data_IF_459948735689
#
_entry.id   IF_459948735689
#
_cell.length_a   1.000
_cell.length_b   1.000
_cell.length_c   1.000
_cell.angle_alpha   90.00
_cell.angle_beta   90.00
_cell.angle_gamma   90.00
#
_symmetry.space_group_name_H-M   'P 1'
#
loop_
_entity.id
_entity.type
_entity.pdbx_description
1 polymer ?
#
# COMPACT_ATOMS: atom_id res chain seq x y z
N UNK A 1 -4.95 -8.49 15.57
CA UNK A 1 -4.77 -9.19 14.64
C UNK A 1 -4.42 -8.25 13.08
N UNK A 2 -3.52 -7.89 12.41
CA UNK A 2 -3.62 -8.00 11.34
C UNK A 2 -4.57 -8.37 9.76
N UNK A 3 -5.03 -7.22 9.20
CA UNK A 3 -6.35 -8.02 8.14
C UNK A 3 -5.36 -8.05 6.66
N UNK A 4 -5.98 -9.64 6.46
CA UNK A 4 -5.30 -9.87 4.98
C UNK A 4 -6.15 -9.59 3.78
N UNK A 5 -5.46 -8.71 3.03
CA UNK A 5 -6.17 -8.45 1.44
C UNK A 5 -4.95 -8.38 0.65
N UNK A 6 -5.33 -9.22 -0.67
CA UNK A 6 -4.62 -9.52 -1.47
C UNK A 6 -5.07 -8.45 -2.79
N UNK A 7 -3.84 -7.87 -3.27
CA UNK A 7 -4.20 -6.60 -4.69
C UNK A 7 -3.88 -7.22 -5.88
N UNK A 8 -4.20 -6.93 -7.17
CA UNK A 8 -4.66 -7.31 -8.33
C UNK A 8 -4.25 -5.88 -8.86
N UNK A 9 -2.73 -5.40 -9.45
CA UNK A 9 -2.23 -4.27 -9.85
C UNK A 9 -2.34 -4.58 -11.48
N UNK A 10 -2.89 -3.62 -12.50
CA UNK A 10 -2.97 -3.34 -13.90
C UNK A 10 -1.94 -2.74 -13.70
N UNK A 11 -0.20 -3.25 -14.76
CA UNK A 11 0.64 -2.58 -15.23
C UNK A 11 -0.04 -1.39 -16.10
N UNK A 12 0.77 -0.20 -16.23
CA UNK A 12 0.38 0.38 -17.44
C UNK A 12 -0.96 1.77 -16.79
N UNK A 13 -1.79 0.81 -15.66
CA UNK A 13 -3.22 2.16 -15.47
C UNK A 13 -2.71 2.61 -13.89
N UNK A 14 -3.40 3.89 -13.56
CA UNK A 14 -3.13 4.44 -12.67
C UNK A 14 -4.13 3.49 -11.76
N UNK A 15 -3.19 2.64 -10.01
CA UNK A 15 -3.78 2.22 -9.15
C UNK A 15 -4.37 2.43 -7.94
N UNK A 16 -5.36 2.86 -7.87
CA UNK A 16 -6.11 3.07 -6.40
C UNK A 16 -6.79 2.42 -5.24
N UNK A 17 -6.13 2.54 -4.05
CA UNK A 17 -7.06 1.23 -3.00
C UNK A 17 -6.91 1.77 -1.80
N UNK A 18 -8.53 1.83 -1.20
CA UNK A 18 -8.44 2.55 0.23
C UNK A 18 -8.73 1.83 1.07
N UNK A 19 -7.55 1.57 2.18
CA UNK A 19 -8.10 0.62 3.43
C UNK A 19 -8.20 1.40 4.91
N UNK A 20 -9.48 1.09 5.07
CA UNK A 20 -10.08 2.04 6.69
C UNK A 20 -9.78 0.95 8.00
N UNK A 21 -9.13 1.73 9.12
CA UNK A 21 -8.94 1.26 10.34
C UNK A 21 -10.20 1.46 11.27
N UNK A 22 -10.68 0.68 11.34
CA UNK A 22 -12.17 0.33 12.37
C UNK A 22 -11.71 -0.38 13.83
N UNK A 23 -11.72 -0.12 15.23
CA UNK A 23 -12.20 -0.47 16.02
C UNK A 23 -13.44 -0.29 16.84
N UNK A 24 -14.19 -1.77 17.03
CA UNK A 24 -15.20 -1.81 17.20
C UNK A 24 -16.40 -0.98 16.42
N UNK A 25 -16.20 -1.33 15.70
CA UNK A 25 -16.77 -0.44 14.28
C UNK A 25 -16.82 1.22 13.91
N UNK A 26 -16.14 1.45 14.75
CA UNK A 26 -15.44 2.70 14.64
C UNK A 26 -14.51 3.44 14.07
N UNK A 27 -14.24 4.66 13.79
CA UNK A 27 -12.45 4.79 12.89
C UNK A 27 -11.81 5.12 13.90
N UNK A 28 -10.81 4.45 13.90
CA UNK A 28 -9.36 4.99 14.58
C UNK A 28 -8.93 5.95 13.61
N UNK A 29 -8.90 7.31 14.35
CA UNK A 29 -8.11 8.44 13.95
C UNK A 29 -6.94 8.21 13.39
N UNK A 30 -6.10 8.87 12.54
CA UNK A 30 -4.54 8.70 12.04
C UNK A 30 -4.02 9.66 12.22
N UNK A 31 -4.42 11.04 13.43
CA UNK A 31 -3.93 12.68 13.42
C UNK A 31 -2.60 12.06 13.43
N UNK A 32 -2.02 12.57 13.27
CA UNK A 32 -0.39 12.66 13.70
C UNK A 32 0.44 11.15 13.32
N UNK A 33 -0.48 10.10 12.34
CA UNK A 33 0.22 9.16 11.86
C UNK A 33 1.15 9.39 10.68
N UNK A 34 1.99 8.65 9.82
CA UNK A 34 2.70 8.45 8.79
C UNK A 34 2.24 6.67 8.32
N UNK A 35 2.36 6.82 6.99
CA UNK A 35 2.25 5.18 6.76
C UNK A 35 3.50 5.29 5.33
N UNK A 36 3.67 3.91 5.89
CA UNK A 36 4.81 3.17 4.45
C UNK A 36 3.92 1.85 4.28
N UNK A 37 4.43 1.22 3.20
CA UNK A 37 3.90 -0.07 2.21
C UNK A 37 5.39 0.04 1.44
N UNK A 38 5.73 -1.33 1.14
CA UNK A 38 6.67 -2.05 0.43
C UNK A 38 5.93 -3.12 -0.25
N UNK A 39 6.21 -3.63 -1.43
CA UNK A 39 6.06 -4.62 -2.17
C UNK A 39 7.39 -5.21 -2.70
N UNK A 40 7.89 -6.46 -2.31
CA UNK A 40 8.47 -7.29 -2.64
C UNK A 40 8.49 -8.79 -3.14
N UNK A 41 9.33 -9.21 -4.00
CA UNK A 41 8.86 -10.61 -4.37
C UNK A 41 8.82 -11.68 -3.22
N UNK A 42 9.34 -11.47 -2.18
CA UNK A 42 9.04 -12.47 -1.09
C UNK A 42 9.22 -11.72 0.42
N UNK A 43 8.90 -11.78 1.48
CA UNK A 43 9.22 -11.17 2.91
C UNK A 43 10.64 -10.93 3.18
N UNK A 44 11.08 -11.98 2.50
CA UNK A 44 13.11 -11.75 2.53
C UNK A 44 13.74 -10.89 1.79
N UNK A 45 13.30 -10.81 0.51
CA UNK A 45 13.80 -10.48 -0.63
C UNK A 45 14.51 -8.82 -0.09
N UNK A 46 15.72 -8.64 -1.08
CA UNK A 46 16.60 -7.09 -0.40
C UNK A 46 15.60 -5.69 -1.48
N UNK A 47 15.59 -6.69 -2.67
CA UNK A 47 14.95 -5.69 -3.70
C UNK A 47 13.49 -5.38 -3.18
N UNK A 48 13.17 -3.79 -3.44
CA UNK A 48 11.95 -3.35 -3.74
C UNK A 48 11.47 -3.03 -4.76
N UNK A 49 10.07 -3.63 -5.19
CA UNK A 49 8.96 -3.87 -6.18
C UNK A 49 8.34 -2.16 -6.24
N UNK A 50 7.94 -1.57 -5.22
CA UNK A 50 6.86 -0.50 -5.18
C UNK A 50 7.27 -0.44 -3.58
N UNK A 51 7.51 0.89 -3.29
CA UNK A 51 7.38 1.69 -2.12
C UNK A 51 6.96 2.82 -2.28
N UNK A 52 5.92 3.05 -1.14
CA UNK A 52 5.18 4.01 -1.08
C UNK A 52 4.74 4.36 -0.01
N UNK A 53 5.12 5.54 0.30
CA UNK A 53 5.16 6.58 1.57
C UNK A 53 4.02 7.52 1.76
N UNK A 54 3.63 8.29 2.62
CA UNK A 54 3.00 9.48 2.84
C UNK A 54 3.94 10.39 2.11
N UNK A 55 5.26 10.58 2.43
CA UNK A 55 6.68 11.48 2.01
C UNK A 55 6.86 11.56 0.55
N UNK A 56 6.23 10.34 0.21
CA UNK A 56 6.51 10.09 -1.52
C UNK A 56 5.31 10.15 -2.21
N UNK A 57 4.00 10.77 -1.44
CA UNK A 57 2.94 11.04 -1.61
C UNK A 57 2.27 10.19 -2.43
N UNK A 58 2.84 8.78 -2.11
CA UNK A 58 1.89 7.44 -3.00
C UNK A 58 0.52 7.06 -1.61
N UNK A 59 1.01 7.53 -0.53
CA UNK A 59 -0.04 6.84 0.55
C UNK A 59 -0.55 8.81 1.01
N UNK A 60 -1.87 8.99 0.86
CA UNK A 60 -2.69 9.60 1.60
C UNK A 60 -3.31 9.37 3.00
N UNK A 61 -3.51 9.78 3.83
CA UNK A 61 -4.09 10.19 5.48
C UNK A 61 -5.65 10.97 5.31
N UNK A 62 -6.80 10.29 5.15
CA UNK A 62 -8.32 10.99 5.71
C UNK A 62 -7.83 10.58 7.43
N UNK A 63 -7.48 11.48 7.85
CA UNK A 63 -7.20 11.00 9.13
C UNK A 63 -8.12 10.97 9.95
N UNK A 64 -9.07 11.92 10.15
CA UNK A 64 -9.97 11.62 11.01
C UNK A 64 -11.19 10.63 10.51
N UNK A 65 -11.03 10.24 9.36
CA UNK A 65 -11.83 8.82 9.09
C UNK A 65 -11.30 7.48 8.79
N UNK A 66 -10.44 7.77 9.56
CA UNK A 66 -9.14 6.10 9.78
C UNK A 66 -8.95 5.63 8.29
N UNK A 67 -8.81 6.38 7.48
CA UNK A 67 -8.28 5.88 6.18
C UNK A 67 -6.95 6.23 5.12
N UNK A 68 -6.12 5.41 4.96
CA UNK A 68 -5.42 5.14 3.96
C UNK A 68 -5.37 4.99 2.61
N UNK A 69 -5.15 5.81 1.69
CA UNK A 69 -4.85 5.70 0.40
C UNK A 69 -3.79 5.70 -0.41
N UNK A 70 -3.72 4.88 -1.14
CA UNK A 70 -2.50 4.00 -1.92
C UNK A 70 -3.17 4.34 -3.20
N UNK A 71 -2.41 5.51 -3.56
CA UNK A 71 -2.34 5.72 -5.52
C UNK A 71 -1.21 5.29 -5.80
N UNK A 72 -1.13 4.70 -7.02
CA UNK A 72 0.24 3.97 -7.89
C UNK A 72 0.01 4.53 -9.15
N UNK A 73 0.48 6.11 -9.49
CA UNK A 73 0.49 6.34 -11.03
C UNK A 73 0.66 5.16 -12.32
N UNK A 74 0.24 5.51 -13.30
CA UNK A 74 0.28 4.58 -14.46
C UNK A 74 1.61 4.40 -15.00
N UNK A 75 3.08 5.06 -14.65
CA UNK A 75 4.20 5.11 -14.99
C UNK A 75 5.26 4.06 -14.08
N UNK A 76 4.72 4.20 -12.99
CA UNK A 76 5.02 3.48 -11.77
C UNK A 76 4.29 1.82 -12.05
N UNK A 77 3.47 1.78 -12.33
CA UNK A 77 2.75 0.25 -12.41
C UNK A 77 3.35 -0.15 -13.59
N UNK A 78 3.43 0.35 -14.71
CA UNK A 78 3.77 0.15 -16.06
C UNK A 78 5.53 -0.54 -15.81
N UNK A 79 6.05 0.28 -14.82
CA UNK A 79 7.51 0.24 -14.68
C UNK A 79 8.02 -1.38 -13.72
N UNK A 80 6.87 -1.65 -13.49
CA UNK A 80 6.92 -3.14 -12.79
C UNK A 80 7.67 -4.60 -13.69
N UNK A 81 8.42 -5.27 -13.57
CA UNK A 81 8.68 -6.42 -14.21
C UNK A 81 8.22 -7.78 -13.55
N UNK A 82 8.39 -7.36 -12.43
CA UNK A 82 7.38 -8.74 -11.36
C UNK A 82 6.04 -8.79 -11.99
N UNK A 83 5.69 -10.42 -11.63
CA UNK A 83 4.13 -10.85 -11.82
C UNK A 83 3.61 -10.76 -10.52
N UNK A 84 4.22 -11.37 -9.70
CA UNK A 84 3.80 -11.40 -8.15
C UNK A 84 4.84 -10.81 -6.93
N UNK A 85 4.16 -10.47 -6.01
CA UNK A 85 4.55 -10.05 -4.66
C UNK A 85 3.83 -10.92 -3.69
N UNK A 86 4.97 -9.55 -2.02
CA UNK A 86 3.59 -9.73 -1.30
C UNK A 86 4.28 -8.18 -0.44
N UNK A 87 2.92 -7.93 0.50
CA UNK A 87 3.35 -6.14 0.57
C UNK A 87 2.84 -6.43 2.33
N UNK A 88 3.02 -5.26 2.87
CA UNK A 88 2.41 -4.85 3.86
C UNK A 88 2.05 -3.06 3.89
N UNK A 89 1.23 -3.02 4.95
CA UNK A 89 0.73 -1.38 4.98
C UNK A 89 0.80 -1.45 6.39
N UNK A 90 2.10 -0.24 6.99
CA UNK A 90 2.35 -0.12 8.05
C UNK A 90 1.77 1.60 8.54
N UNK A 91 1.57 1.48 9.60
CA UNK A 91 0.87 2.83 10.43
C UNK A 91 1.94 2.90 11.41
N UNK A 92 2.60 4.38 11.17
CA UNK A 92 3.55 4.47 13.08
C UNK A 92 3.13 6.03 13.33
N UNK A 93 3.15 6.18 14.57
CA UNK A 93 2.54 6.74 15.22
C UNK A 93 3.65 8.25 15.85
N UNK A 94 3.28 9.25 16.69
CA UNK A 94 3.88 10.10 16.64
C UNK A 94 5.22 9.61 17.58
N UNK A 95 5.04 8.76 18.57
CA UNK A 95 5.76 7.98 19.73
C UNK A 95 6.66 6.98 18.94
N UNK A 96 6.09 6.39 17.86
CA UNK A 96 7.50 5.48 16.67
C UNK A 96 6.22 4.63 17.05
N UNK A 97 5.16 4.32 17.34
CA UNK A 97 4.41 3.20 17.72
C UNK A 97 3.74 2.38 15.89
N UNK A 98 4.53 1.12 15.72
CA UNK A 98 4.41 0.52 14.21
C UNK A 98 3.57 -0.35 14.50
N UNK A 99 2.49 -0.05 13.51
CA UNK A 99 0.69 -0.69 13.27
C UNK A 99 1.07 -1.29 12.35
N UNK A 100 1.12 -3.12 12.18
CA UNK A 100 0.66 -3.48 10.65
C UNK A 100 -0.88 -3.40 10.43
N UNK A 101 -1.42 -2.46 9.74
CA UNK A 101 -2.80 -2.56 9.35
C UNK A 101 -3.04 -3.34 8.45
N UNK A 102 -2.88 -3.63 7.05
CA UNK A 102 -3.09 -4.42 6.40
C UNK A 102 -1.93 -5.55 5.65
N UNK A 103 -1.89 -6.84 5.25
CA UNK A 103 -0.73 -7.48 4.27
C UNK A 103 -1.44 -8.30 3.61
N UNK A 104 -0.68 -9.20 2.29
CA UNK A 104 -0.85 -9.71 1.52
C UNK A 104 -0.44 -10.11 0.61
N UNK A 105 -0.81 -10.67 -0.19
CA UNK A 105 -0.24 -11.76 -1.87
C UNK A 105 -0.18 -10.22 -3.00
N UNK A 106 0.52 -9.73 -3.49
CA UNK A 106 -0.08 -9.08 -4.98
C UNK A 106 0.22 -9.57 -6.05
N UNK A 107 -0.75 -9.16 -7.21
CA UNK A 107 -0.66 -10.25 -8.49
C UNK A 107 -0.48 -8.97 -9.43
N UNK A 108 0.39 -8.92 -10.31
CA UNK A 108 0.91 -7.91 -11.74
C UNK A 108 0.51 -8.25 -12.88
N UNK A 109 -0.53 -7.88 -13.63
CA UNK A 109 -1.10 -8.48 -14.79
C UNK A 109 -0.56 -7.08 -15.67
N UNK A 110 -0.06 -7.65 -17.09
CA UNK A 110 0.77 -6.96 -17.74
C UNK A 110 -0.08 -6.61 -18.51
N UNK A 111 0.02 -5.07 -18.84
CA UNK A 111 -0.70 -4.30 -19.90
C UNK A 111 -0.34 -4.82 -21.38
N UNK A 112 -1.46 -4.95 -22.44
CA UNK A 112 -1.20 -5.21 -23.96
C UNK A 112 -1.15 -4.54 -24.38
N UNK A 113 -1.63 -2.98 -24.27
CA UNK A 113 -1.16 -1.86 -25.08
C UNK A 113 0.66 -1.59 -25.18
N UNK A 114 1.22 -1.05 -26.44
CA UNK A 114 2.50 -0.76 -26.39
C UNK A 114 2.65 0.33 -27.23
N UNK A 115 2.75 1.78 -26.18
CA UNK A 115 2.70 3.22 -27.16
C UNK A 115 4.13 3.71 -26.45
#
# INVERSE_FOLDING_TARGET
>A
MTAQYDLTIQQGATYRRTFRWLADGDPVSLTGFVARMQIRRSVRAPEVIVSATTENGRLTLNAPAGEVSLELPASVTAAITARTGVYDLELEDAGGVVTRLVEGAVEFVPEVTRD
#
